data_IF_336441337714
#
_entry.id   IF_336441337714
#
_cell.length_a   1.000
_cell.length_b   1.000
_cell.length_c   1.000
_cell.angle_alpha   90.00
_cell.angle_beta   90.00
_cell.angle_gamma   90.00
#
_symmetry.space_group_name_H-M   'P 1'
#
loop_
_entity.id
_entity.type
_entity.pdbx_description
1 polymer ?
#
# COMPACT_ATOMS: atom_id res chain seq x y z
N UNK A 1 -41.60 55.77 15.51
CA UNK A 1 -41.60 56.84 14.70
C UNK A 1 -40.19 57.65 14.85
N UNK A 2 -39.26 57.57 13.61
CA UNK A 2 -38.06 58.38 13.69
C UNK A 2 -37.11 58.65 15.05
N UNK A 3 -35.78 58.11 15.00
CA UNK A 3 -35.16 59.18 14.08
C UNK A 3 -33.52 58.51 14.27
N UNK A 4 -32.43 57.64 12.69
CA UNK A 4 -32.26 58.56 12.16
C UNK A 4 -30.97 59.74 13.18
N UNK A 5 -29.64 59.01 12.29
CA UNK A 5 -28.32 59.43 12.19
C UNK A 5 -27.79 60.49 12.99
N UNK A 6 -26.69 60.22 13.39
CA UNK A 6 -25.76 61.22 13.71
C UNK A 6 -23.86 60.59 13.55
N UNK A 7 -23.19 61.08 12.49
CA UNK A 7 -21.81 60.30 12.49
C UNK A 7 -20.76 61.31 12.99
N UNK A 8 -20.11 60.60 13.75
CA UNK A 8 -18.52 61.04 13.99
C UNK A 8 -17.69 60.27 13.54
N UNK A 9 -16.57 60.78 12.99
CA UNK A 9 -15.59 60.01 12.56
C UNK A 9 -14.58 60.55 13.86
N UNK A 10 -14.09 59.38 14.12
CA UNK A 10 -12.45 59.92 15.20
C UNK A 10 -11.56 58.91 14.95
N UNK A 11 -10.65 59.11 14.27
CA UNK A 11 -9.59 58.52 13.59
C UNK A 11 -8.54 58.24 14.64
N UNK A 12 -8.12 56.76 15.17
CA UNK A 12 -7.49 56.56 16.51
C UNK A 12 -6.57 55.48 15.69
N UNK A 13 -5.40 56.03 15.65
CA UNK A 13 -4.00 55.64 15.32
C UNK A 13 -3.93 54.24 16.10
N UNK A 14 -3.47 53.33 15.48
CA UNK A 14 -3.26 51.56 15.82
C UNK A 14 -1.93 51.11 15.24
N UNK A 15 -0.78 51.67 15.75
CA UNK A 15 0.47 51.26 14.88
C UNK A 15 0.43 49.60 15.72
N UNK A 16 0.53 48.50 14.93
CA UNK A 16 0.56 47.09 15.47
C UNK A 16 0.52 46.30 14.77
N UNK A 17 1.53 45.64 14.09
CA UNK A 17 1.77 44.50 13.71
C UNK A 17 1.33 43.22 14.25
N UNK A 18 0.29 42.08 14.05
CA UNK A 18 0.34 40.84 13.96
C UNK A 18 0.01 40.30 12.56
N UNK A 19 0.74 39.21 12.27
CA UNK A 19 0.65 38.67 10.73
C UNK A 19 -0.72 37.89 10.36
N UNK A 20 -1.58 38.37 9.54
CA UNK A 20 -2.48 37.35 8.86
C UNK A 20 -1.90 36.01 8.10
N UNK A 21 -2.34 35.46 8.95
CA UNK A 21 -1.53 33.64 8.69
C UNK A 21 -2.67 33.15 7.46
N UNK A 22 -1.92 33.41 6.73
CA UNK A 22 -3.03 33.20 5.27
C UNK A 22 -2.21 31.18 4.96
N UNK A 23 -3.66 30.88 5.04
CA UNK A 23 -3.65 29.02 4.61
C UNK A 23 -3.37 29.04 4.01
N UNK A 24 -1.69 28.17 3.55
CA UNK A 24 -1.13 27.70 2.39
C UNK A 24 -1.22 26.37 2.27
N UNK A 25 -1.90 26.02 1.32
CA UNK A 25 -2.36 24.26 1.01
C UNK A 25 -1.08 23.87 0.75
N UNK A 26 0.06 23.05 1.67
CA UNK A 26 0.63 22.29 1.21
C UNK A 26 0.68 21.07 -0.07
N UNK A 27 0.76 21.94 -0.56
CA UNK A 27 1.33 20.45 -1.90
C UNK A 27 2.32 19.51 -1.41
N UNK A 28 2.29 18.08 -0.74
CA UNK A 28 3.14 17.46 -0.47
C UNK A 28 3.65 16.36 -1.66
N UNK A 29 5.00 17.36 -2.47
CA UNK A 29 5.91 16.26 -3.37
C UNK A 29 6.80 15.01 -2.78
N UNK A 30 6.46 13.87 -3.04
CA UNK A 30 7.48 12.99 -2.37
C UNK A 30 8.52 13.26 -2.70
N UNK A 31 9.36 13.01 -1.64
CA UNK A 31 10.90 13.08 -2.00
C UNK A 31 11.69 12.20 -2.68
N UNK A 32 12.22 12.92 -3.42
CA UNK A 32 12.85 11.25 -4.51
C UNK A 32 14.12 11.39 -4.06
N UNK A 33 14.43 10.76 -3.42
CA UNK A 33 16.02 10.06 -2.68
C UNK A 33 16.75 9.50 -4.22
N UNK A 34 17.76 10.09 -4.73
CA UNK A 34 18.83 9.48 -5.64
C UNK A 34 19.64 9.15 -4.90
N UNK A 35 20.15 7.78 -5.55
CA UNK A 35 21.68 7.37 -4.82
C UNK A 35 22.32 6.91 -6.53
N UNK A 36 23.53 7.09 -6.80
CA UNK A 36 24.68 7.25 -7.71
C UNK A 36 24.76 5.78 -8.30
N UNK A 37 24.38 6.21 -9.57
CA UNK A 37 25.15 4.41 -10.01
C UNK A 37 26.40 4.25 -9.63
N UNK A 38 26.78 2.77 -9.51
CA UNK A 38 27.98 1.71 -9.55
C UNK A 38 27.31 0.61 -10.77
N UNK A 39 27.74 0.72 -11.75
CA UNK A 39 27.46 -0.49 -12.45
C UNK A 39 28.77 -1.76 -12.65
N UNK A 40 28.05 -2.94 -11.90
CA UNK A 40 28.58 -4.50 -12.02
C UNK A 40 27.05 -5.18 -12.44
N UNK A 41 27.76 -6.24 -12.82
CA UNK A 41 26.52 -7.23 -13.86
C UNK A 41 25.62 -7.59 -12.61
N UNK A 42 24.02 -7.82 -12.77
CA UNK A 42 23.12 -8.02 -11.82
C UNK A 42 23.01 -7.02 -11.23
N UNK A 43 23.46 -5.71 -10.90
CA UNK A 43 22.96 -4.78 -9.97
C UNK A 43 21.94 -5.05 -9.65
N UNK A 44 21.36 -4.95 -8.26
CA UNK A 44 19.82 -5.59 -7.70
C UNK A 44 19.90 -3.67 -7.38
N UNK A 45 18.72 -3.01 -8.04
CA UNK A 45 17.83 -2.17 -7.31
C UNK A 45 17.31 -2.51 -5.78
N UNK A 46 17.87 -1.28 -4.90
CA UNK A 46 16.86 -1.13 -3.82
C UNK A 46 15.82 -0.18 -3.89
N UNK A 47 14.47 -0.27 -3.30
CA UNK A 47 13.62 1.05 -3.01
C UNK A 47 13.32 0.71 -1.61
N UNK A 48 12.80 1.83 -0.65
CA UNK A 48 12.31 2.12 0.30
C UNK A 48 10.89 2.79 -0.23
N UNK A 49 9.90 2.55 1.21
CA UNK A 49 8.60 3.10 1.15
C UNK A 49 8.00 2.98 2.38
N UNK A 50 6.90 3.79 2.81
CA UNK A 50 6.02 3.66 4.09
C UNK A 50 5.31 2.64 3.85
N UNK A 51 5.21 1.96 5.09
CA UNK A 51 3.75 1.25 5.24
C UNK A 51 2.21 1.95 5.71
N UNK A 52 1.51 2.10 4.91
CA UNK A 52 0.47 2.84 5.35
C UNK A 52 -0.83 2.16 5.80
N UNK A 53 -1.19 1.98 6.84
CA UNK A 53 -2.84 2.07 7.07
C UNK A 53 -3.94 2.34 6.69
N UNK A 54 -4.33 1.43 4.95
CA UNK A 54 -5.40 2.15 4.28
C UNK A 54 -6.78 2.40 5.38
N UNK A 55 -6.82 1.82 6.39
CA UNK A 55 -8.03 2.13 6.96
C UNK A 55 -8.18 3.61 8.00
N UNK A 56 -6.50 3.59 8.34
CA UNK A 56 -7.16 5.15 8.86
C UNK A 56 -6.17 6.55 8.09
N UNK A 57 -5.35 5.93 7.04
CA UNK A 57 -4.60 6.87 6.71
C UNK A 57 -2.71 7.16 7.18
N UNK A 58 -2.75 6.15 8.40
CA UNK A 58 -1.27 6.61 9.16
C UNK A 58 -0.24 5.55 8.44
N UNK A 59 0.67 6.61 8.79
CA UNK A 59 1.93 5.89 8.54
C UNK A 59 2.45 4.71 9.53
N UNK A 60 2.63 3.78 9.38
CA UNK A 60 2.30 2.31 10.31
C UNK A 60 3.63 1.82 10.77
N UNK A 61 4.65 2.07 9.14
CA UNK A 61 6.17 0.83 9.20
C UNK A 61 6.81 1.37 8.03
N UNK A 62 7.57 0.25 7.47
CA UNK A 62 8.62 0.59 6.01
C UNK A 62 8.66 -0.74 5.40
N UNK A 63 8.48 -0.33 4.66
CA UNK A 63 8.19 -1.54 3.42
C UNK A 63 10.08 -1.81 2.75
N UNK A 64 10.83 -2.89 1.99
CA UNK A 64 11.78 -2.96 1.53
C UNK A 64 11.61 -3.16 0.50
N UNK A 65 12.10 -3.01 -1.11
CA UNK A 65 11.65 -3.81 -1.90
C UNK A 65 13.25 -4.42 -2.76
N UNK A 66 13.88 -5.33 -2.88
CA UNK A 66 15.44 -5.58 -4.05
C UNK A 66 14.62 -6.11 -5.03
N UNK A 67 15.25 -5.94 -6.04
CA UNK A 67 14.81 -6.38 -7.18
C UNK A 67 15.79 -6.12 -8.30
N UNK A 68 16.13 -7.14 -8.79
CA UNK A 68 16.94 -7.74 -9.95
C UNK A 68 16.27 -8.17 -11.76
N UNK A 69 17.06 -8.50 -12.36
CA UNK A 69 16.40 -9.26 -13.43
C UNK A 69 16.15 -9.99 -13.29
N UNK A 70 16.08 -11.10 -12.09
CA UNK A 70 15.50 -12.14 -12.23
C UNK A 70 14.08 -12.68 -11.33
N UNK A 71 14.03 -11.35 -10.77
CA UNK A 71 13.02 -11.72 -9.64
C UNK A 71 12.68 -10.01 -8.61
N UNK A 72 12.28 -10.28 -7.79
CA UNK A 72 11.59 -9.27 -6.41
C UNK A 72 12.15 -10.27 -4.86
N UNK A 73 12.25 -9.33 -3.93
CA UNK A 73 12.45 -9.57 -2.91
C UNK A 73 11.60 -8.68 -1.70
N UNK A 74 10.81 -8.53 -1.11
CA UNK A 74 10.38 -7.72 -0.19
C UNK A 74 10.18 -8.48 1.05
N UNK A 75 10.53 -7.16 2.05
CA UNK A 75 10.62 -7.04 3.58
C UNK A 75 9.65 -6.13 3.87
N UNK A 76 8.06 -6.38 4.46
CA UNK A 76 7.38 -5.14 4.93
C UNK A 76 7.01 -5.93 6.44
N UNK A 77 7.63 -4.45 7.06
CA UNK A 77 7.14 -3.75 8.73
C UNK A 77 6.10 -3.14 8.92
N UNK A 78 5.07 -3.26 10.00
CA UNK A 78 4.03 -2.67 10.63
C UNK A 78 4.50 -2.93 11.88
N UNK A 79 3.24 -1.48 12.80
CA UNK A 79 4.23 -1.76 14.11
C UNK A 79 2.75 -1.25 15.08
N UNK A 80 1.48 -1.61 13.58
CA UNK A 80 0.13 -1.19 14.44
C UNK A 80 -1.00 -2.19 14.33
N UNK A 81 -0.25 -3.28 14.31
CA UNK A 81 -1.18 -4.71 14.13
C UNK A 81 -1.45 -5.32 15.75
N UNK A 82 -3.05 -6.05 15.19
CA UNK A 82 -3.28 -6.50 16.35
C UNK A 82 -2.77 -7.95 16.93
N UNK A 83 -2.19 -8.24 18.34
CA UNK A 83 -1.74 -9.47 18.92
C UNK A 83 -2.73 -10.24 18.36
N UNK A 84 -1.89 -11.69 18.49
CA UNK A 84 -3.21 -12.97 18.27
C UNK A 84 -3.55 -13.07 17.20
N UNK A 85 -3.58 -12.10 16.16
CA UNK A 85 -4.31 -12.04 14.90
C UNK A 85 -3.21 -12.77 13.67
N UNK A 86 -4.11 -13.37 12.67
CA UNK A 86 -2.68 -14.08 11.50
C UNK A 86 -3.24 -13.32 10.28
N UNK A 87 -1.65 -13.17 9.57
CA UNK A 87 -2.24 -11.87 8.69
C UNK A 87 -1.50 -12.60 6.84
N UNK A 88 -1.43 -12.08 6.31
CA UNK A 88 -0.78 -12.60 4.96
C UNK A 88 -0.58 -11.25 4.05
N UNK A 89 0.69 -11.58 3.57
CA UNK A 89 1.17 -10.62 2.77
C UNK A 89 0.84 -10.73 1.00
N UNK A 90 0.50 -9.75 0.57
CA UNK A 90 0.44 -10.71 -0.66
C UNK A 90 0.69 -9.23 -1.79
N UNK A 91 1.77 -9.93 -3.36
CA UNK A 91 2.08 -9.21 -4.41
C UNK A 91 0.43 -8.73 -5.05
N UNK A 92 0.89 -7.10 -5.56
CA UNK A 92 -0.10 -6.65 -6.56
C UNK A 92 0.66 -5.57 -7.77
N UNK A 93 1.01 -7.20 -8.76
CA UNK A 93 1.85 -6.27 -9.42
C UNK A 93 1.63 -5.69 -10.67
N UNK A 94 1.58 -5.00 -11.22
CA UNK A 94 1.33 -4.30 -12.24
C UNK A 94 2.31 -4.16 -13.49
N UNK A 95 2.40 -5.23 -14.32
CA UNK A 95 3.16 -5.81 -15.33
C UNK A 95 3.55 -4.55 -16.01
N UNK A 96 2.34 -3.91 -16.78
CA UNK A 96 2.39 -2.56 -17.66
C UNK A 96 1.67 -1.59 -17.33
N UNK A 97 2.47 -0.50 -16.19
CA UNK A 97 2.18 0.57 -15.50
C UNK A 97 2.10 1.57 -16.10
N UNK A 98 2.86 2.05 -17.28
CA UNK A 98 2.44 2.47 -18.76
C UNK A 98 0.76 2.82 -18.95
N UNK A 99 0.42 1.50 -18.78
CA UNK A 99 -1.22 1.27 -18.97
C UNK A 99 -2.25 1.42 -18.32
N UNK A 100 -1.93 2.45 -17.03
CA UNK A 100 -3.08 2.82 -15.75
C UNK A 100 -3.31 3.61 -16.29
N UNK A 101 -4.04 4.20 -15.50
CA UNK A 101 -5.47 5.22 -16.08
C UNK A 101 -4.29 6.74 -15.90
N UNK A 102 -3.75 6.33 -14.95
CA UNK A 102 -2.51 7.16 -14.56
C UNK A 102 -1.12 6.57 -14.76
N UNK A 103 -0.40 6.73 -16.20
CA UNK A 103 1.24 6.32 -16.00
C UNK A 103 1.75 6.40 -15.26
N UNK A 104 2.02 4.54 -14.58
CA UNK A 104 3.05 4.64 -13.74
C UNK A 104 2.57 4.86 -12.39
N UNK A 105 1.30 5.03 -11.81
CA UNK A 105 0.32 5.28 -10.80
C UNK A 105 -1.13 4.43 -10.38
N UNK A 106 -0.32 3.25 -10.81
CA UNK A 106 -1.58 2.16 -10.45
C UNK A 106 -2.15 1.99 -9.34
N UNK A 107 -3.90 1.74 -9.53
CA UNK A 107 -4.22 1.59 -7.88
C UNK A 107 -6.01 1.78 -8.05
N UNK A 108 -6.49 2.10 -8.61
CA UNK A 108 -7.59 2.40 -8.65
C UNK A 108 -8.81 0.92 -9.70
N UNK A 109 -10.00 0.46 -9.42
CA UNK A 109 -10.37 0.05 -10.09
C UNK A 109 -10.80 -0.51 -11.28
N UNK A 110 -10.59 0.79 -12.14
CA UNK A 110 -9.74 0.75 -13.87
C UNK A 110 -8.65 0.08 -14.00
N UNK A 111 -7.48 0.42 -13.27
CA UNK A 111 -6.56 -0.32 -13.68
C UNK A 111 -6.34 -1.46 -13.19
N UNK A 112 -6.99 -2.51 -12.16
CA UNK A 112 -7.34 -3.37 -11.38
C UNK A 112 -7.44 -4.24 -12.59
N UNK A 113 -8.90 -3.82 -13.24
CA UNK A 113 -9.58 -4.95 -13.98
C UNK A 113 -9.24 -5.09 -15.61
N UNK A 114 -8.35 -3.57 -15.53
CA UNK A 114 -7.68 -3.64 -17.35
C UNK A 114 -6.03 -4.47 -17.47
N UNK A 115 -6.86 -5.75 -18.70
CA UNK A 115 -5.80 -6.45 -19.20
C UNK A 115 -4.53 -5.62 -19.39
N UNK A 116 -4.80 -4.72 -20.00
CA UNK A 116 -3.72 -3.95 -20.60
C UNK A 116 -2.59 -3.78 -19.86
N UNK A 117 -3.14 -3.56 -18.38
CA UNK A 117 -2.05 -3.67 -17.35
C UNK A 117 -1.40 -4.79 -17.08
N UNK A 118 -2.39 -6.16 -16.77
CA UNK A 118 -1.74 -7.00 -16.88
C UNK A 118 -1.20 -7.35 -14.98
N UNK A 119 -2.41 -6.64 -14.22
CA UNK A 119 -2.23 -7.08 -12.89
C UNK A 119 -2.52 -8.67 -12.45
N UNK A 120 -1.16 -8.99 -12.21
CA UNK A 120 -1.16 -10.14 -11.04
C UNK A 120 -1.71 -10.02 -9.72
N UNK A 121 -2.35 -10.92 -8.82
CA UNK A 121 -2.70 -11.23 -7.57
C UNK A 121 -1.76 -12.41 -6.75
N UNK A 122 -0.66 -12.52 -6.16
CA UNK A 122 0.00 -13.59 -5.72
C UNK A 122 0.44 -13.74 -3.98
N UNK A 123 0.30 -14.77 -3.29
CA UNK A 123 0.68 -14.84 -2.15
C UNK A 123 2.08 -14.75 -1.62
N UNK A 124 2.62 -13.87 -1.04
CA UNK A 124 3.96 -13.01 -0.62
C UNK A 124 4.74 -14.06 0.81
N UNK A 125 3.45 -14.21 1.38
CA UNK A 125 3.49 -14.81 3.15
C UNK A 125 3.09 -14.58 3.89
N UNK A 126 3.17 -15.23 5.25
CA UNK A 126 1.98 -14.79 6.30
C UNK A 126 2.27 -15.28 7.87
N UNK A 127 1.70 -14.82 8.72
CA UNK A 127 2.23 -15.52 9.94
C UNK A 127 0.85 -14.81 11.03
N UNK A 128 0.88 -15.77 12.24
CA UNK A 128 0.18 -14.96 13.24
C UNK A 128 1.18 -13.75 14.04
N UNK A 129 0.71 -12.40 14.43
CA UNK A 129 1.27 -11.47 15.09
C UNK A 129 1.61 -12.08 16.40
N UNK A 130 2.55 -11.54 17.28
CA UNK A 130 3.02 -11.91 18.78
C UNK A 130 2.50 -10.40 19.28
N UNK A 131 2.99 -10.90 20.67
CA UNK A 131 2.50 -9.98 21.93
C UNK A 131 2.93 -8.33 21.65
N UNK A 132 3.68 -8.03 21.20
CA UNK A 132 4.22 -6.48 20.62
C UNK A 132 3.26 -5.52 19.33
N UNK A 133 2.28 -6.46 18.93
CA UNK A 133 1.53 -5.67 17.65
C UNK A 133 2.73 -5.44 16.52
N UNK A 134 3.74 -6.07 16.45
CA UNK A 134 4.64 -5.80 15.44
C UNK A 134 4.80 -6.62 14.16
N UNK A 135 4.87 -6.79 13.46
CA UNK A 135 5.02 -7.77 12.27
C UNK A 135 6.06 -7.36 11.30
N UNK A 136 6.82 -8.85 10.61
CA UNK A 136 7.47 -8.38 9.46
C UNK A 136 7.32 -9.34 8.65
N UNK A 137 6.92 -8.90 7.69
CA UNK A 137 6.16 -10.39 6.35
C UNK A 137 7.72 -9.93 5.39
N UNK A 138 7.81 -10.99 4.75
CA UNK A 138 8.91 -11.29 3.41
C UNK A 138 8.46 -12.24 2.63
N UNK A 139 8.40 -12.20 1.06
CA UNK A 139 8.35 -12.99 0.25
C UNK A 139 9.25 -12.31 -1.05
N UNK A 140 9.20 -13.58 -1.89
CA UNK A 140 10.31 -13.76 -2.86
C UNK A 140 9.54 -13.90 -4.32
N UNK A 141 9.63 -13.24 -5.22
CA UNK A 141 9.23 -13.51 -6.55
C UNK A 141 9.62 -13.56 -7.64
N UNK A 142 9.97 -14.76 -8.35
CA UNK A 142 10.95 -14.69 -9.47
C UNK A 142 10.20 -14.31 -10.87
N UNK A 143 10.44 -13.68 -11.84
CA UNK A 143 9.93 -13.56 -13.22
C UNK A 143 9.28 -14.60 -13.76
N UNK A 144 8.19 -15.21 -14.39
CA UNK A 144 7.32 -16.02 -14.46
C UNK A 144 6.69 -16.90 -13.58
N UNK A 145 6.91 -16.71 -12.45
CA UNK A 145 6.32 -17.55 -11.07
C UNK A 145 4.59 -17.21 -11.13
N UNK A 146 3.92 -18.00 -11.75
CA UNK A 146 3.03 -18.10 -11.16
C UNK A 146 2.09 -19.04 -9.56
N UNK A 147 3.29 -19.31 -9.24
CA UNK A 147 2.94 -20.04 -7.98
C UNK A 147 2.50 -18.97 -6.74
N UNK A 148 1.02 -19.44 -6.31
CA UNK A 148 0.33 -18.64 -5.53
C UNK A 148 -0.56 -17.77 -6.21
N UNK A 149 -0.84 -17.41 -7.36
CA UNK A 149 -1.59 -16.57 -7.84
C UNK A 149 -2.70 -17.21 -7.74
N UNK A 150 -3.68 -15.84 -7.49
CA UNK A 150 -5.06 -15.85 -6.90
C UNK A 150 -5.84 -15.33 -7.81
N UNK A 151 -5.44 -14.92 -9.26
CA UNK A 151 -6.07 -14.03 -10.54
C UNK A 151 -7.79 -14.43 -10.82
N UNK A 152 -7.89 -15.70 -10.87
CA UNK A 152 -9.35 -16.06 -10.69
C UNK A 152 -10.18 -15.83 -9.43
N UNK A 153 -9.76 -15.97 -8.34
CA UNK A 153 -10.86 -15.24 -7.14
C UNK A 153 -11.28 -13.81 -7.63
N UNK A 154 -10.13 -12.73 -7.83
CA UNK A 154 -10.96 -11.76 -8.50
C UNK A 154 -10.90 -11.44 -10.18
N UNK A 155 -11.52 -12.77 -10.43
CA UNK A 155 -11.99 -12.82 -12.26
C UNK A 155 -11.18 -12.09 -12.44
N UNK A 156 -9.93 -11.82 -12.70
CA UNK A 156 -8.37 -11.45 -13.63
C UNK A 156 -8.05 -12.60 -14.96
N UNK A 157 -7.71 -12.15 -15.56
CA UNK A 157 -7.11 -12.77 -16.68
C UNK A 157 -5.89 -14.29 -16.16
N UNK A 158 -5.47 -15.59 -16.75
CA UNK A 158 -4.95 -16.48 -16.31
C UNK A 158 -3.71 -15.67 -16.16
N UNK A 159 -3.31 -16.27 -14.82
CA UNK A 159 -1.91 -15.66 -14.58
C UNK A 159 -0.54 -15.77 -15.46
N UNK A 160 0.09 -14.78 -15.70
CA UNK A 160 1.42 -14.52 -16.48
C UNK A 160 2.34 -14.94 -15.62
N UNK A 161 2.47 -13.77 -14.26
CA UNK A 161 3.35 -14.30 -13.00
C UNK A 161 3.82 -12.48 -13.26
N UNK A 162 5.26 -12.52 -12.45
CA UNK A 162 5.79 -11.12 -12.92
C UNK A 162 6.70 -11.21 -14.24
N UNK A 163 6.31 -10.45 -15.51
CA UNK A 163 6.56 -10.53 -16.64
C UNK A 163 8.21 -9.65 -16.51
N UNK A 164 8.72 -8.44 -16.11
CA UNK A 164 9.94 -8.06 -16.19
C UNK A 164 9.69 -6.92 -14.64
N UNK A 165 10.81 -7.85 -13.50
CA UNK A 165 10.80 -7.36 -12.10
C UNK A 165 11.78 -5.58 -12.02
N UNK A 166 12.44 -5.16 -13.34
CA UNK A 166 12.96 -3.70 -13.75
C UNK A 166 11.95 -3.06 -13.60
N UNK A 167 10.79 -3.35 -14.37
CA UNK A 167 9.91 -2.69 -15.21
C UNK A 167 8.13 -2.55 -14.49
N UNK A 168 8.10 -3.61 -13.70
CA UNK A 168 6.85 -3.18 -12.94
C UNK A 168 6.99 -2.82 -11.81
N UNK A 169 5.19 -2.13 -11.24
CA UNK A 169 5.03 -1.33 -10.17
C UNK A 169 4.49 -2.71 -9.05
N UNK A 170 4.87 -2.38 -8.39
CA UNK A 170 4.73 -3.63 -7.48
C UNK A 170 3.78 -3.08 -5.49
N UNK A 171 2.90 -3.33 -5.59
CA UNK A 171 2.30 -3.17 -4.35
C UNK A 171 2.22 -4.29 -3.56
N UNK A 172 2.38 -4.05 -2.34
CA UNK A 172 2.82 -4.96 -1.22
C UNK A 172 1.39 -4.84 -0.02
N UNK A 173 0.50 -5.70 0.01
CA UNK A 173 -0.55 -5.53 0.67
C UNK A 173 -0.91 -6.52 1.94
N UNK A 174 -0.98 -6.47 3.10
CA UNK A 174 -1.22 -6.95 3.81
C UNK A 174 -2.93 -7.25 4.29
N UNK A 175 -3.32 -8.40 3.98
CA UNK A 175 -4.01 -9.11 4.64
C UNK A 175 -4.76 -9.24 6.09
N UNK A 176 -5.51 -8.63 6.76
CA UNK A 176 -5.75 -9.40 8.16
C UNK A 176 -6.77 -10.29 7.88
N UNK A 177 -6.51 -11.70 8.72
CA UNK A 177 -7.73 -12.76 8.56
C UNK A 177 -8.21 -12.62 9.78
N UNK A 178 -8.48 -11.78 10.77
CA UNK A 178 -8.75 -11.77 12.66
C UNK A 178 -8.42 -12.56 13.14
N UNK A 179 -8.73 -12.74 14.39
CA UNK A 179 -8.24 -13.63 15.31
C UNK A 179 -7.98 -14.78 14.85
N UNK A 180 -6.07 -15.24 15.37
CA UNK A 180 -6.00 -16.85 14.92
C UNK A 180 -6.66 -17.68 15.57
N UNK A 181 -7.39 -18.91 14.68
CA UNK A 181 -8.51 -19.79 15.18
C UNK A 181 -7.71 -21.36 15.03
N UNK A 182 -7.31 -21.74 16.53
CA UNK A 182 -7.15 -23.00 16.39
C UNK A 182 -7.69 -23.86 15.47
N UNK A 183 -6.49 -25.16 14.75
CA UNK A 183 -7.41 -25.63 13.83
C UNK A 183 -7.08 -25.03 11.94
N UNK A 184 -7.27 -24.01 11.81
CA UNK A 184 -7.49 -23.03 10.49
C UNK A 184 -6.27 -22.10 10.69
N UNK A 185 -5.26 -21.73 11.53
CA UNK A 185 -4.02 -20.85 11.51
C UNK A 185 -3.05 -21.24 10.38
N UNK A 186 -2.95 -22.21 9.44
CA UNK A 186 -2.39 -22.80 8.16
C UNK A 186 -3.11 -22.35 7.21
N UNK A 187 -4.67 -22.41 7.23
CA UNK A 187 -5.33 -21.95 6.41
C UNK A 187 -5.07 -19.97 6.06
N UNK A 188 -5.31 -19.61 7.14
CA UNK A 188 -5.37 -18.03 7.26
C UNK A 188 -3.95 -17.44 7.04
N UNK A 189 -3.02 -17.88 7.43
CA UNK A 189 -1.51 -17.61 6.75
C UNK A 189 -0.92 -18.31 5.64
N UNK A 190 -1.89 -18.72 4.83
CA UNK A 190 -1.42 -19.37 3.14
C UNK A 190 -2.51 -19.11 2.28
N UNK A 191 -3.15 -18.41 2.35
CA UNK A 191 -4.00 -18.52 1.45
C UNK A 191 -5.34 -17.14 1.56
N UNK A 192 -5.53 -16.62 0.61
CA UNK A 192 -6.77 -15.41 0.70
C UNK A 192 -7.83 -15.25 1.30
N UNK A 193 -8.40 -16.48 1.16
CA UNK A 193 -10.03 -16.69 1.92
C UNK A 193 -10.18 -17.88 3.28
N UNK A 194 -8.60 -17.73 3.93
CA UNK A 194 -8.19 -18.80 4.78
C UNK A 194 -8.86 -18.44 6.23
N UNK A 195 -9.59 -18.83 6.99
CA UNK A 195 -10.88 -18.25 7.83
C UNK A 195 -11.70 -17.20 7.97
N UNK A 196 -11.76 -16.87 6.11
CA UNK A 196 -12.98 -15.68 5.60
C UNK A 196 -14.15 -16.49 6.05
N UNK A 197 -14.66 -15.89 6.39
CA UNK A 197 -16.55 -15.69 6.46
C UNK A 197 -17.24 -15.04 5.79
N UNK A 198 -16.41 -13.48 6.04
CA UNK A 198 -17.18 -12.10 5.59
C UNK A 198 -15.88 -11.54 5.27
N UNK A 199 -16.27 -10.94 4.12
CA UNK A 199 -14.74 -10.18 3.35
C UNK A 199 -15.29 -8.79 3.93
N UNK A 200 -14.64 -7.89 4.69
CA UNK A 200 -14.71 -6.53 4.84
C UNK A 200 -14.08 -5.53 3.89
N UNK A 201 -13.92 -6.16 2.65
CA UNK A 201 -13.14 -5.11 1.65
C UNK A 201 -11.89 -4.88 1.79
N UNK A 202 -11.40 -3.85 0.83
CA UNK A 202 -10.06 -3.55 0.49
C UNK A 202 -10.05 -1.88 1.33
N UNK A 203 -9.31 -1.69 2.33
CA UNK A 203 -8.80 -0.44 3.38
C UNK A 203 -10.39 0.17 4.06
N UNK A 204 -11.34 -0.88 3.93
CA UNK A 204 -12.72 -0.11 4.95
C UNK A 204 -12.67 -0.32 6.00
N UNK A 205 -12.17 -1.53 6.85
CA UNK A 205 -12.47 -1.47 8.08
C UNK A 205 -11.49 -2.62 8.59
N UNK A 206 -10.92 -2.43 9.51
CA UNK A 206 -9.97 -3.30 10.41
C UNK A 206 -10.97 -4.40 11.06
N UNK A 207 -10.46 -5.45 10.82
CA UNK A 207 -11.43 -7.22 11.34
C UNK A 207 -11.17 -6.93 12.83
N UNK A 208 -12.00 -6.95 13.55
CA UNK A 208 -11.80 -7.00 14.65
C UNK A 208 -12.38 -8.70 16.01
N UNK A 209 -13.48 -9.53 14.89
CA UNK A 209 -14.13 -11.06 14.80
C UNK A 209 -13.15 -11.71 14.41
N UNK A 210 -14.20 -13.02 14.75
CA UNK A 210 -13.46 -14.07 14.26
C UNK A 210 -14.11 -14.39 12.51
N UNK A 211 -13.71 -14.87 11.89
CA UNK A 211 -14.36 -15.33 10.31
C UNK A 211 -14.15 -13.77 9.37
N UNK A 212 -13.87 -12.50 10.20
CA UNK A 212 -13.95 -11.30 9.28
C UNK A 212 -12.16 -11.03 8.41
N UNK A 213 -12.32 -10.97 7.56
CA UNK A 213 -11.13 -10.34 6.63
C UNK A 213 -11.47 -9.46 6.25
N UNK A 214 -10.18 -8.46 5.85
CA UNK A 214 -9.82 -7.80 5.10
C UNK A 214 -8.48 -6.94 4.59
N UNK A 215 -7.94 -6.15 3.83
CA UNK A 215 -7.38 -5.83 3.26
C UNK A 215 -6.79 -4.21 4.00
N UNK A 216 -5.50 -4.37 4.72
CA UNK A 216 -5.70 -2.94 5.61
C UNK A 216 -4.66 -2.43 6.11
N UNK A 217 -3.60 -2.80 5.00
CA UNK A 217 -2.09 -2.12 5.22
C UNK A 217 -1.84 -2.13 3.72
N UNK A 218 -0.82 -1.26 2.87
CA UNK A 218 0.04 -1.49 1.94
C UNK A 218 1.34 -0.42 2.06
N UNK A 219 2.05 -1.32 1.00
CA UNK A 219 3.27 -0.11 0.34
C UNK A 219 3.32 -0.54 -0.82
N UNK A 220 4.02 1.03 -1.48
CA UNK A 220 3.68 1.37 -3.37
C UNK A 220 5.30 1.13 -3.25
N UNK A 221 5.21 0.49 -4.47
CA UNK A 221 7.20 0.14 -5.03
C UNK A 221 6.45 1.06 -6.42
N UNK A 222 6.73 2.16 -7.16
CA UNK A 222 7.12 2.80 -8.09
C UNK A 222 7.77 1.83 -9.04
N UNK A 223 7.51 2.12 -10.47
CA UNK A 223 8.63 1.29 -11.40
C UNK A 223 9.86 2.27 -11.57
N UNK A 224 10.90 1.61 -11.43
CA UNK A 224 12.17 2.26 -11.80
C UNK A 224 12.29 3.22 -12.58
N UNK A 225 12.04 2.64 -13.68
CA UNK A 225 11.64 3.29 -14.93
C UNK A 225 10.47 4.32 -15.50
N UNK A 226 9.82 4.46 -14.73
CA UNK A 226 9.35 5.52 -14.51
C UNK A 226 9.90 7.57 -15.16
N UNK A 227 8.84 7.35 -16.29
CA UNK A 227 9.32 9.17 -16.54
C UNK A 227 9.62 10.13 -15.78
#
# INVERSE_FOLDING_TARGET
MKKLLVYFAFALFVLGCSKEDSLQKQSISPVIHNPAMAKSGNSASSQQTDVINGVTGDLVGTAHLVRNKNGIKVTFTANDLTPGFAYTLWWVIWNRPENCANPHACGDDLDFGNPDVGTEVLYAGGHVVGASGKGSFSGHLNEGSIKGSINDIFGLPPAEGLENAMHAEVHAVLRNHGPAVPGEVNAQINSYPGGCEVDLGLFMEIPDEVGECADTHFAIFSSPNAP
#
